data_IF_780129316523
#
_entry.id   IF_780129316523
#
_cell.length_a   1.000
_cell.length_b   1.000
_cell.length_c   1.000
_cell.angle_alpha   90.00
_cell.angle_beta   90.00
_cell.angle_gamma   90.00
#
_symmetry.space_group_name_H-M   'P 1'
#
loop_
_entity.id
_entity.type
_entity.pdbx_description
1 polymer ?
#
# COMPACT_ATOMS: atom_id res chain seq x y z
N UNK A 1 -66.50 5.27 1.17
CA UNK A 1 -66.35 6.16 1.78
C UNK A 1 -65.35 7.21 1.49
N UNK A 2 -64.72 8.05 1.94
CA UNK A 2 -64.04 9.11 1.10
C UNK A 2 -63.07 9.28 0.97
N UNK A 3 -62.73 9.31 -0.96
CA UNK A 3 -61.09 9.93 -0.93
C UNK A 3 -60.97 11.06 -0.89
N UNK A 4 -59.92 11.45 -0.37
CA UNK A 4 -59.26 13.04 -0.55
C UNK A 4 -57.47 13.02 -0.81
N UNK A 5 -57.88 13.34 -2.04
CA UNK A 5 -56.39 14.24 -2.87
C UNK A 5 -56.66 15.80 -2.18
N UNK A 6 -54.95 15.49 -1.47
CA UNK A 6 -54.39 17.10 -1.51
C UNK A 6 -52.90 17.16 -1.75
N UNK A 7 -53.20 17.98 -3.09
CA UNK A 7 -51.84 18.72 -3.54
C UNK A 7 -51.66 20.22 -2.86
N UNK A 8 -50.41 19.89 -2.08
CA UNK A 8 -49.99 21.22 -1.83
C UNK A 8 -48.57 21.56 -1.94
N UNK A 9 -47.78 22.38 -2.82
CA UNK A 9 -46.41 22.88 -2.55
C UNK A 9 -46.21 24.29 -1.22
N UNK A 10 -45.28 23.82 -1.28
CA UNK A 10 -44.55 25.12 -0.40
C UNK A 10 -43.11 25.40 -0.52
N UNK A 11 -42.44 26.02 -1.53
CA UNK A 11 -41.13 26.65 -1.33
C UNK A 11 -41.11 27.92 -0.82
N UNK A 12 -39.88 28.26 0.24
CA UNK A 12 -39.57 29.79 0.32
C UNK A 12 -38.28 29.32 1.36
N UNK A 13 -37.16 30.14 1.12
CA UNK A 13 -35.44 30.89 1.46
C UNK A 13 -35.35 30.38 3.11
N UNK A 14 -34.24 30.10 3.44
CA UNK A 14 -33.63 29.38 4.59
C UNK A 14 -33.41 31.10 5.84
N UNK A 15 -32.63 30.45 6.37
CA UNK A 15 -31.39 31.53 7.23
C UNK A 15 -30.63 30.83 8.20
N UNK A 16 -29.37 30.58 8.20
CA UNK A 16 -28.44 29.90 9.33
C UNK A 16 -28.81 29.70 10.93
N UNK A 17 -28.64 29.34 11.00
CA UNK A 17 -28.25 28.67 12.76
C UNK A 17 -27.07 27.97 12.58
N UNK A 18 -25.86 28.15 13.20
CA UNK A 18 -24.36 27.85 13.29
C UNK A 18 -25.01 27.69 14.61
N UNK A 19 -24.88 26.36 15.22
CA UNK A 19 -24.38 26.03 16.53
C UNK A 19 -23.75 24.41 15.94
N UNK A 20 -21.90 24.68 16.62
CA UNK A 20 -21.34 23.30 16.90
C UNK A 20 -21.36 22.57 17.70
N UNK A 21 -20.80 21.53 16.84
CA UNK A 21 -19.89 20.06 17.47
C UNK A 21 -20.49 19.12 18.58
N UNK A 22 -21.15 18.58 18.40
CA UNK A 22 -21.31 17.08 19.04
C UNK A 22 -20.90 16.01 18.07
N UNK A 23 -19.89 15.49 17.44
CA UNK A 23 -19.37 14.51 17.18
C UNK A 23 -20.19 13.02 16.71
N UNK A 24 -20.36 13.23 15.51
CA UNK A 24 -20.54 12.33 14.73
C UNK A 24 -19.31 11.66 14.73
N UNK A 25 -18.64 10.62 15.29
CA UNK A 25 -18.06 9.95 15.19
C UNK A 25 -18.10 8.82 13.88
N UNK A 26 -18.11 9.23 12.67
CA UNK A 26 -18.12 8.51 11.63
C UNK A 26 -16.91 7.43 11.30
N UNK A 27 -17.49 6.26 12.11
CA UNK A 27 -17.42 5.41 11.40
C UNK A 27 -17.44 4.79 9.86
N UNK A 28 -16.79 4.09 8.91
CA UNK A 28 -16.26 4.14 7.67
C UNK A 28 -18.12 3.93 7.33
N UNK A 29 -19.04 4.22 6.54
CA UNK A 29 -20.24 4.06 6.45
C UNK A 29 -20.69 2.73 6.19
N UNK A 30 -20.77 2.02 6.27
CA UNK A 30 -21.00 0.57 5.03
C UNK A 30 -22.11 1.13 4.09
N UNK A 31 -22.00 0.71 3.15
CA UNK A 31 -22.26 1.33 1.92
C UNK A 31 -23.90 0.55 2.25
N UNK A 32 -24.80 1.11 1.85
CA UNK A 32 -26.48 0.44 2.14
C UNK A 32 -26.63 -0.35 0.38
N UNK A 33 -26.96 -1.07 0.29
CA UNK A 33 -26.87 -1.77 -0.88
C UNK A 33 -28.45 -2.82 -0.57
N UNK A 34 -28.77 -3.06 -2.03
CA UNK A 34 -30.09 -4.16 -1.72
C UNK A 34 -29.38 -5.36 -1.64
N UNK A 35 -29.58 -6.38 -0.90
CA UNK A 35 -29.80 -7.94 0.12
C UNK A 35 -30.83 -8.76 -0.67
N UNK A 36 -30.77 -9.75 -1.20
CA UNK A 36 -30.93 -10.58 -1.89
C UNK A 36 -31.50 -12.23 -1.04
N UNK A 37 -32.75 -12.30 -0.36
CA UNK A 37 -32.74 -13.98 0.12
C UNK A 37 -32.86 -14.91 -0.97
N UNK A 38 -33.06 -16.15 -0.91
CA UNK A 38 -32.77 -17.19 -1.92
C UNK A 38 -34.48 -17.41 -2.36
N UNK A 39 -35.67 -16.96 -1.36
CA UNK A 39 -36.75 -16.58 -1.74
C UNK A 39 -37.41 -15.66 -2.13
N UNK A 40 -35.66 -14.71 -2.41
CA UNK A 40 -36.05 -13.73 -3.51
C UNK A 40 -36.99 -11.86 -3.07
N UNK A 41 -36.85 -12.01 -1.78
CA UNK A 41 -37.18 -11.16 -1.15
C UNK A 41 -35.70 -10.07 -1.11
N UNK A 42 -35.94 -8.53 -1.06
CA UNK A 42 -34.67 -8.03 -1.09
C UNK A 42 -34.99 -7.26 0.32
N UNK A 43 -33.85 -6.71 0.77
CA UNK A 43 -33.51 -5.76 1.68
C UNK A 43 -32.66 -4.71 1.73
N UNK A 44 -32.62 -3.70 1.79
CA UNK A 44 -31.78 -2.42 1.72
C UNK A 44 -31.28 -2.07 2.98
N UNK A 45 -29.93 -2.42 3.10
CA UNK A 45 -29.63 -2.34 4.23
C UNK A 45 -27.47 -2.56 4.26
N UNK A 46 -26.97 -1.88 4.85
CA UNK A 46 -25.58 -2.01 5.14
C UNK A 46 -25.06 -3.12 5.79
N UNK A 47 -24.22 -3.54 5.51
CA UNK A 47 -23.51 -5.11 6.14
C UNK A 47 -22.47 -4.15 7.13
N UNK A 48 -22.96 -5.05 8.52
CA UNK A 48 -22.60 -4.85 10.02
C UNK A 48 -21.22 -5.92 10.31
N UNK A 49 -21.88 -7.11 10.12
CA UNK A 49 -20.37 -8.37 10.75
C UNK A 49 -21.27 -9.88 9.50
N UNK A 50 -20.46 -10.54 9.60
CA UNK A 50 -20.78 -11.97 9.41
C UNK A 50 -20.24 -12.36 10.81
N UNK A 51 -21.00 -12.73 11.38
CA UNK A 51 -20.72 -14.29 12.76
C UNK A 51 -21.44 -15.36 13.02
N UNK A 52 -21.38 -16.35 12.93
CA UNK A 52 -21.93 -17.70 13.41
C UNK A 52 -22.64 -18.08 12.01
N UNK A 53 -22.33 -17.58 11.29
CA UNK A 53 -22.84 -18.47 9.83
C UNK A 53 -24.31 -17.20 9.23
N UNK A 54 -24.48 -16.46 10.00
CA UNK A 54 -25.22 -15.20 9.99
C UNK A 54 -24.80 -14.25 9.86
N UNK A 55 -25.25 -12.90 8.80
CA UNK A 55 -24.82 -11.61 8.64
C UNK A 55 -25.86 -11.02 8.98
N UNK A 56 -25.31 -9.62 9.98
CA UNK A 56 -25.98 -9.10 10.74
C UNK A 56 -26.10 -7.95 9.38
N UNK A 57 -27.05 -6.94 9.08
CA UNK A 57 -28.25 -6.47 8.54
C UNK A 57 -28.12 -4.64 9.26
N UNK A 58 -27.58 -3.46 8.58
CA UNK A 58 -28.26 -2.61 9.24
C UNK A 58 -29.14 -1.56 7.92
N UNK A 59 -30.67 -1.40 9.06
CA UNK A 59 -31.31 -0.74 7.46
C UNK A 59 -31.31 0.73 7.45
N UNK A 60 -31.84 1.80 6.40
CA UNK A 60 -31.72 2.73 6.46
C UNK A 60 -32.13 3.55 7.57
N UNK A 61 -33.54 2.81 8.21
CA UNK A 61 -33.73 3.12 9.59
C UNK A 61 -33.05 3.14 10.86
N UNK A 62 -32.27 2.17 10.33
CA UNK A 62 -31.61 2.13 11.91
C UNK A 62 -31.41 0.48 12.63
N UNK A 63 -32.70 -0.22 12.24
CA UNK A 63 -32.74 -1.59 12.65
C UNK A 63 -31.88 -2.31 12.27
N UNK A 64 -31.53 -3.19 13.19
CA UNK A 64 -30.69 -4.93 12.60
C UNK A 64 -31.34 -5.87 12.22
N UNK A 65 -31.04 -6.60 11.62
CA UNK A 65 -31.37 -7.25 10.83
C UNK A 65 -30.88 -8.47 10.77
N UNK A 66 -31.29 -9.81 11.48
CA UNK A 66 -30.36 -10.93 10.75
C UNK A 66 -30.63 -11.86 9.86
N UNK A 67 -29.99 -12.37 8.75
CA UNK A 67 -30.56 -13.17 8.05
C UNK A 67 -29.03 -14.68 7.97
N UNK A 68 -29.18 -15.82 7.64
CA UNK A 68 -28.94 -17.20 7.72
C UNK A 68 -27.95 -16.57 6.44
N UNK A 69 -26.83 -17.25 6.38
CA UNK A 69 -26.01 -16.61 5.21
C UNK A 69 -26.60 -17.68 4.16
N UNK A 70 -26.85 -18.44 4.16
CA UNK A 70 -27.89 -19.98 3.61
C UNK A 70 -28.94 -19.25 3.20
N UNK A 71 -29.25 -18.62 3.43
CA UNK A 71 -30.93 -17.37 2.93
C UNK A 71 -30.43 -16.77 2.14
N UNK A 72 -29.24 -16.34 1.92
CA UNK A 72 -28.71 -15.48 1.02
C UNK A 72 -28.42 -15.63 -0.23
N UNK A 73 -29.35 -14.79 -1.51
CA UNK A 73 -28.90 -15.19 -2.49
C UNK A 73 -27.12 -15.52 -2.87
N UNK A 74 -26.72 -16.21 -3.83
CA UNK A 74 -25.37 -16.96 -3.83
C UNK A 74 -24.27 -15.72 -3.71
N UNK A 75 -24.49 -14.38 -4.73
CA UNK A 75 -23.70 -13.14 -5.35
C UNK A 75 -23.78 -12.25 -3.90
N UNK A 76 -24.98 -12.90 -3.18
CA UNK A 76 -24.87 -11.87 -1.89
C UNK A 76 -24.23 -12.95 -0.80
N UNK A 77 -23.82 -14.04 -0.64
CA UNK A 77 -23.25 -14.61 0.12
C UNK A 77 -21.36 -14.03 0.03
N UNK A 78 -21.26 -13.79 -1.52
CA UNK A 78 -19.63 -13.89 -1.79
C UNK A 78 -19.25 -12.59 -1.72
N UNK A 79 -20.24 -11.59 -1.64
CA UNK A 79 -20.05 -10.10 -0.91
C UNK A 79 -19.89 -10.45 0.24
N UNK A 80 -21.10 -11.09 0.79
CA UNK A 80 -21.04 -10.65 2.70
C UNK A 80 -19.52 -11.61 3.29
N UNK A 81 -18.82 -12.66 2.45
CA UNK A 81 -17.50 -13.21 2.78
C UNK A 81 -16.48 -12.06 2.23
N UNK A 82 -16.63 -11.69 1.63
CA UNK A 82 -16.03 -10.45 0.90
C UNK A 82 -15.69 -9.56 1.91
N UNK A 83 -16.89 -8.88 2.61
CA UNK A 83 -16.79 -7.64 3.32
C UNK A 83 -16.49 -7.74 4.91
N UNK A 84 -17.06 -9.10 5.08
CA UNK A 84 -16.90 -10.36 6.41
C UNK A 84 -14.73 -10.46 6.52
N UNK A 85 -14.41 -10.75 5.57
CA UNK A 85 -12.76 -11.08 5.87
C UNK A 85 -12.48 -10.07 6.45
N UNK A 86 -11.14 -10.34 6.98
CA UNK A 86 -10.51 -9.42 7.86
C UNK A 86 -9.73 -8.55 7.11
N UNK A 87 -9.03 -6.61 7.31
CA UNK A 87 -8.33 -5.99 6.34
C UNK A 87 -7.08 -7.57 5.83
N UNK A 88 -7.26 -7.95 4.43
CA UNK A 88 -6.23 -8.72 4.56
C UNK A 88 -4.81 -8.25 4.72
N UNK A 89 -3.94 -9.02 5.55
CA UNK A 89 -2.76 -8.20 6.02
C UNK A 89 -2.45 -7.68 4.56
N UNK A 90 -2.15 -5.85 4.62
CA UNK A 90 -1.63 -5.31 3.81
C UNK A 90 -0.06 -6.71 3.30
N UNK A 91 -0.16 -7.07 1.97
CA UNK A 91 0.92 -8.36 1.47
C UNK A 91 2.02 -7.71 2.56
N UNK A 92 2.44 -8.69 3.26
CA UNK A 92 3.41 -8.48 4.33
C UNK A 92 4.67 -8.04 3.36
N UNK A 93 4.87 -7.00 3.46
CA UNK A 93 6.09 -6.34 2.65
C UNK A 93 7.01 -6.43 3.37
N UNK A 94 7.41 -8.21 3.17
CA UNK A 94 8.46 -8.40 3.36
C UNK A 94 9.61 -7.61 3.20
N UNK A 95 10.10 -7.26 4.80
CA UNK A 95 10.49 -5.90 4.57
C UNK A 95 12.02 -6.31 3.99
N UNK A 96 12.42 -5.53 2.92
CA UNK A 96 13.38 -5.08 2.49
C UNK A 96 14.99 -4.90 3.18
N UNK A 97 14.61 -4.40 4.50
CA UNK A 97 15.03 -4.65 5.40
C UNK A 97 15.97 -5.94 5.65
N UNK A 98 17.26 -5.76 5.30
CA UNK A 98 18.24 -6.93 5.78
C UNK A 98 19.52 -6.97 5.00
N UNK A 99 20.86 -7.89 5.22
CA UNK A 99 21.89 -7.79 4.18
C UNK A 99 21.68 -8.33 3.18
N UNK A 100 22.36 -7.88 2.11
CA UNK A 100 22.45 -8.22 0.86
C UNK A 100 24.21 -8.31 0.30
N UNK A 101 23.74 -9.39 0.12
CA UNK A 101 25.40 -8.95 -0.67
C UNK A 101 25.41 -9.79 -2.28
N UNK A 102 26.04 -9.22 -3.00
CA UNK A 102 25.93 -9.15 -4.62
C UNK A 102 27.69 -8.74 -5.12
N UNK A 103 27.18 -8.29 -6.57
CA UNK A 103 28.40 -7.51 -7.46
C UNK A 103 28.30 -6.25 -8.33
N UNK A 104 28.61 -5.40 -8.00
CA UNK A 104 28.73 -4.61 -9.52
C UNK A 104 29.93 -4.92 -10.42
N UNK A 105 29.33 -4.19 -11.47
CA UNK A 105 29.93 -4.71 -12.40
C UNK A 105 29.65 -3.08 -13.69
N UNK A 106 30.51 -2.66 -14.34
CA UNK A 106 30.73 -1.56 -15.32
C UNK A 106 31.91 -1.85 -16.14
N UNK A 107 32.23 -0.32 -16.93
CA UNK A 107 33.32 -0.53 -17.91
C UNK A 107 34.71 -0.29 -16.74
N UNK A 108 35.68 -1.54 -16.67
CA UNK A 108 36.43 -1.18 -16.04
C UNK A 108 36.44 -1.49 -14.64
N UNK A 109 35.49 -1.61 -14.05
CA UNK A 109 35.71 -1.60 -12.75
C UNK A 109 34.17 -3.02 -12.31
N UNK A 110 34.54 -3.58 -11.15
CA UNK A 110 34.07 -5.06 -10.64
C UNK A 110 34.32 -4.95 -9.57
N UNK A 111 33.41 -5.18 -8.61
CA UNK A 111 33.18 -5.59 -7.32
C UNK A 111 32.53 -6.45 -6.02
N UNK A 112 32.89 -6.82 -5.13
CA UNK A 112 31.63 -7.37 -4.16
C UNK A 112 30.96 -6.49 -3.25
N UNK A 113 29.62 -6.21 -3.45
CA UNK A 113 29.30 -5.13 -2.76
C UNK A 113 27.95 -5.79 -1.39
N UNK A 114 28.37 -5.05 -0.26
CA UNK A 114 27.53 -5.65 0.88
C UNK A 114 26.65 -4.71 1.14
N UNK A 115 25.35 -4.68 1.43
CA UNK A 115 24.64 -3.20 1.81
C UNK A 115 23.61 -3.99 3.09
N UNK A 116 23.74 -3.23 4.00
CA UNK A 116 22.53 -3.25 4.64
C UNK A 116 21.71 -2.17 5.14
N UNK A 117 20.17 -2.91 3.81
CA UNK A 117 19.25 -1.99 4.51
C UNK A 117 18.38 -1.99 5.48
N UNK A 118 17.94 -0.65 5.91
CA UNK A 118 17.11 -0.40 7.04
C UNK A 118 15.84 0.42 6.99
N UNK A 119 14.90 -0.64 7.23
CA UNK A 119 13.39 0.45 7.06
C UNK A 119 13.57 1.75 7.98
N UNK A 120 12.95 2.58 7.05
CA UNK A 120 13.67 4.01 7.27
C UNK A 120 11.81 4.80 7.26
N UNK A 121 11.25 4.37 7.27
CA UNK A 121 9.70 4.60 7.06
C UNK A 121 9.42 3.72 5.41
N UNK A 122 7.86 4.41 5.34
CA UNK A 122 7.04 4.27 4.23
C UNK A 122 8.24 4.51 3.18
N UNK A 123 7.97 3.56 2.58
CA UNK A 123 8.97 3.68 0.86
C UNK A 123 10.22 4.12 1.12
N UNK A 124 11.32 4.30 2.19
CA UNK A 124 12.51 5.03 2.37
C UNK A 124 13.52 3.87 3.15
N UNK A 125 14.27 3.44 2.62
CA UNK A 125 15.04 2.95 2.89
C UNK A 125 17.17 3.16 3.12
N UNK A 126 17.14 3.09 4.54
CA UNK A 126 18.76 3.48 4.16
C UNK A 126 19.85 2.51 3.51
N UNK A 127 21.19 2.88 3.05
CA UNK A 127 21.69 1.76 2.18
C UNK A 127 23.25 2.31 3.02
N UNK A 128 23.74 0.98 3.37
CA UNK A 128 25.27 1.17 3.53
C UNK A 128 25.95 0.34 3.35
N UNK A 129 26.54 0.83 1.89
CA UNK A 129 27.67 -0.25 0.83
C UNK A 129 29.04 -0.52 0.88
N UNK A 130 29.89 -1.31 1.33
CA UNK A 130 30.93 -1.80 0.70
C UNK A 130 31.33 -2.37 -0.38
N UNK A 131 32.23 -1.70 -0.88
CA UNK A 131 32.38 -1.60 -2.69
C UNK A 131 34.36 -2.13 -2.58
N UNK A 132 34.58 -3.35 -2.92
CA UNK A 132 36.25 -3.79 -2.77
C UNK A 132 36.43 -3.44 -4.36
N UNK A 133 37.56 -2.79 -4.37
CA UNK A 133 37.76 -2.36 -5.80
C UNK A 133 39.08 -3.35 -6.29
N UNK A 134 39.40 -3.66 -7.57
CA UNK A 134 40.06 -3.70 -8.17
C UNK A 134 41.75 -3.38 -7.53
N UNK A 135 41.91 -2.35 -7.51
CA UNK A 135 42.95 -2.42 -6.07
C UNK A 135 43.19 -3.03 -4.58
N UNK A 136 41.62 -3.74 -4.25
CA UNK A 136 41.26 -4.50 -3.49
C UNK A 136 41.20 -3.48 -2.13
N UNK A 137 41.56 -2.45 -2.51
CA UNK A 137 40.64 -1.50 -1.27
C UNK A 137 39.28 -1.45 -1.12
N UNK A 138 38.75 -1.39 0.27
CA UNK A 138 36.97 -1.36 0.06
C UNK A 138 36.62 0.39 0.69
N UNK A 139 35.91 0.65 -0.50
CA UNK A 139 35.65 1.75 -0.35
C UNK A 139 33.49 1.97 0.27
N UNK A 140 33.60 2.55 1.40
CA UNK A 140 32.06 2.29 2.14
C UNK A 140 31.42 3.60 1.25
N UNK A 141 30.19 3.20 1.09
CA UNK A 141 29.20 4.81 1.00
C UNK A 141 27.89 4.56 1.68
N UNK A 142 27.04 5.57 1.70
CA UNK A 142 25.83 5.63 2.53
C UNK A 142 24.85 6.21 1.53
N UNK A 143 23.95 6.09 1.54
CA UNK A 143 22.91 6.42 0.95
C UNK A 143 21.37 6.57 1.25
N UNK A 144 19.98 6.74 0.29
CA UNK A 144 18.95 6.96 0.82
C UNK A 144 18.09 6.28 -0.63
N UNK A 145 17.45 5.07 -0.28
CA UNK A 145 16.89 4.39 -1.60
C UNK A 145 15.45 5.07 -1.20
N UNK A 146 14.40 5.48 -2.34
CA UNK A 146 13.07 5.75 -1.93
C UNK A 146 12.85 4.61 -3.06
N UNK A 147 11.22 4.26 -3.05
CA UNK A 147 10.31 3.24 -3.54
C UNK A 147 9.89 4.35 -4.29
N UNK A 148 9.38 4.22 -5.18
CA UNK A 148 8.77 5.29 -6.73
C UNK A 148 7.56 4.57 -6.71
N UNK A 149 6.18 5.14 -7.39
CA UNK A 149 4.85 5.06 -7.65
C UNK A 149 5.00 3.69 -8.68
N UNK A 150 6.17 3.61 -9.33
CA UNK A 150 6.47 2.05 -10.54
C UNK A 150 6.74 1.42 -9.59
N UNK A 151 6.85 0.93 -8.38
CA UNK A 151 7.49 -0.18 -7.65
C UNK A 151 9.15 -0.52 -7.32
N UNK A 152 9.80 0.85 -8.79
CA UNK A 152 11.21 0.91 -8.47
C UNK A 152 11.94 1.56 -7.60
N UNK A 153 13.00 1.24 -6.96
CA UNK A 153 14.07 2.13 -5.98
C UNK A 153 15.01 3.10 -6.92
N UNK A 154 14.96 4.02 -6.46
CA UNK A 154 16.01 5.45 -6.95
C UNK A 154 16.74 6.03 -5.67
N UNK A 155 17.87 6.12 -5.71
CA UNK A 155 18.50 6.53 -4.34
C UNK A 155 19.60 7.14 -4.71
N UNK A 156 20.13 8.25 -3.92
CA UNK A 156 21.25 9.06 -3.91
C UNK A 156 22.14 8.05 -2.67
N UNK A 157 23.34 8.16 -3.30
CA UNK A 157 24.92 7.97 -2.50
C UNK A 157 25.71 8.81 -2.46
N UNK A 158 26.51 9.31 -1.10
CA UNK A 158 27.37 10.14 -0.88
C UNK A 158 28.46 9.33 -1.01
N UNK A 159 29.37 9.66 -2.19
CA UNK A 159 30.66 9.73 -2.19
C UNK A 159 31.46 10.77 -1.88
N UNK A 160 31.99 10.38 -1.35
CA UNK A 160 33.75 11.52 -0.17
C UNK A 160 33.59 12.39 -1.71
N UNK A 161 33.57 13.48 -1.78
CA UNK A 161 33.09 14.50 -2.56
C UNK A 161 34.67 14.60 -3.56
N UNK A 162 33.65 14.95 -5.22
CA UNK A 162 32.68 15.31 -5.69
C UNK A 162 31.56 14.68 -6.42
N UNK A 163 31.48 13.03 -6.35
CA UNK A 163 30.67 12.44 -6.89
C UNK A 163 29.43 12.01 -6.20
N UNK A 164 28.62 11.84 -6.95
CA UNK A 164 27.04 10.94 -6.32
C UNK A 164 27.09 9.54 -7.02
N UNK A 165 26.61 8.67 -6.53
CA UNK A 165 26.18 7.91 -7.16
C UNK A 165 24.46 7.58 -7.18
N UNK A 166 24.01 7.54 -8.28
CA UNK A 166 22.46 7.43 -8.30
C UNK A 166 22.42 5.66 -8.29
N UNK A 167 21.69 4.79 -8.22
CA UNK A 167 20.81 3.70 -7.88
C UNK A 167 19.54 3.46 -8.38
N UNK A 168 19.16 3.01 -9.43
CA UNK A 168 17.79 2.82 -10.01
C UNK A 168 18.02 1.27 -9.85
N UNK A 169 16.88 0.18 -9.52
CA UNK A 169 16.49 -1.12 -9.52
C UNK A 169 14.99 -1.50 -8.81
N UNK A 170 14.77 -2.60 -9.57
CA UNK A 170 13.70 -3.56 -8.25
C UNK A 170 14.36 -4.24 -7.22
N UNK A 171 13.55 -4.65 -6.46
CA UNK A 171 13.48 -6.38 -5.73
C UNK A 171 12.63 -7.40 -6.54
N UNK A 172 13.11 -8.36 -6.81
CA UNK A 172 12.36 -9.49 -6.90
C UNK A 172 12.61 -10.71 -6.32
N UNK A 173 11.64 -11.07 -5.86
CA UNK A 173 12.53 -12.63 -4.64
C UNK A 173 13.14 -12.41 -3.65
N UNK A 174 13.76 -11.64 -2.92
CA UNK A 174 15.23 -11.03 -2.14
C UNK A 174 16.13 -10.72 -3.66
N UNK A 175 15.93 -10.70 -4.19
CA UNK A 175 17.17 -9.66 -5.20
C UNK A 175 16.90 -8.51 -5.03
N UNK A 176 17.63 -7.77 -4.99
CA UNK A 176 17.63 -6.40 -5.65
C UNK A 176 18.77 -6.27 -7.24
N UNK A 177 17.70 -5.89 -8.52
CA UNK A 177 18.42 -5.77 -9.84
C UNK A 177 18.08 -4.42 -10.55
N UNK A 178 19.78 -4.00 -10.67
CA UNK A 178 19.36 -2.55 -11.06
C UNK A 178 20.75 -1.55 -11.77
N UNK A 179 20.62 -0.44 -11.94
CA UNK A 179 22.04 0.14 -12.59
C UNK A 179 22.66 0.96 -11.39
N UNK A 180 24.00 1.15 -11.28
CA UNK A 180 24.74 2.78 -10.87
C UNK A 180 25.05 3.45 -11.80
N UNK A 181 24.69 4.64 -11.55
CA UNK A 181 25.03 5.67 -12.43
C UNK A 181 26.26 7.29 -11.69
N UNK A 182 27.16 7.49 -11.90
CA UNK A 182 27.84 8.39 -11.38
C UNK A 182 27.46 9.73 -12.19
N UNK A 183 26.77 10.62 -10.85
CA UNK A 183 26.72 11.91 -11.34
C UNK A 183 27.65 12.96 -11.13
N UNK A 184 28.26 13.49 -11.91
CA UNK A 184 29.53 14.47 -12.14
C UNK A 184 28.77 15.57 -11.66
N UNK A 185 29.84 16.71 -11.02
CA UNK A 185 29.32 17.98 -10.70
C UNK A 185 28.67 19.30 -11.49
N UNK A 186 28.23 18.72 -12.73
CA UNK A 186 27.62 19.35 -13.15
C UNK A 186 25.73 19.22 -13.57
N UNK A 187 25.72 17.79 -12.95
CA UNK A 187 24.38 16.78 -12.81
C UNK A 187 24.49 16.07 -14.07
N UNK A 188 25.55 15.66 -14.55
CA UNK A 188 25.59 15.07 -15.82
C UNK A 188 25.65 13.43 -15.27
N UNK A 189 24.66 12.86 -15.71
CA UNK A 189 24.50 11.12 -15.25
C UNK A 189 25.34 10.35 -16.50
N UNK A 190 26.54 9.74 -15.89
CA UNK A 190 27.38 8.64 -16.44
C UNK A 190 26.93 7.16 -16.29
N UNK A 191 26.43 6.35 -16.96
CA UNK A 191 25.61 5.09 -16.43
C UNK A 191 27.04 4.52 -16.26
N UNK A 192 27.16 3.79 -14.78
CA UNK A 192 28.32 3.51 -14.48
C UNK A 192 27.99 2.01 -14.39
N UNK A 193 27.24 1.11 -14.97
CA UNK A 193 27.04 -0.43 -14.87
C UNK A 193 26.11 -0.93 -14.14
N UNK A 194 25.94 -1.86 -14.25
CA UNK A 194 24.39 -3.01 -13.90
C UNK A 194 24.99 -3.56 -12.27
N UNK A 195 24.00 -3.94 -10.98
CA UNK A 195 23.87 -4.39 -9.98
C UNK A 195 23.22 -5.61 -9.99
N UNK A 196 23.70 -6.27 -9.19
CA UNK A 196 22.82 -7.33 -8.42
C UNK A 196 23.33 -7.91 -7.23
N UNK A 197 22.14 -8.14 -6.47
CA UNK A 197 22.01 -8.40 -4.50
C UNK A 197 21.35 -9.07 -4.45
N UNK A 198 21.49 -10.17 -3.81
CA UNK A 198 20.78 -11.12 -3.04
C UNK A 198 20.74 -11.09 -1.62
N UNK A 199 19.81 -11.23 -1.25
CA UNK A 199 19.40 -11.16 0.64
C UNK A 199 20.05 -12.13 1.17
N UNK A 200 21.41 -11.62 1.84
CA UNK A 200 21.59 -13.08 2.77
C UNK A 200 20.32 -13.45 4.06
N UNK A 201 20.51 -14.61 4.09
CA UNK A 201 19.47 -15.73 4.87
C UNK A 201 20.33 -14.67 6.41
N UNK A 202 19.29 -15.37 7.10
CA UNK A 202 19.47 -15.27 8.44
C UNK A 202 20.78 -16.18 9.20
N UNK A 203 21.57 -15.27 9.39
CA UNK A 203 22.97 -16.13 9.60
C UNK A 203 22.49 -17.01 11.37
#
# INVERSE_FOLDING_TARGET
>A
MKRFLIVLSFAIAGVACRAEDRGAVGGPQAEVRSWTSTSGQKVEAAFVKLQSGYVYLRTAEGKDVMIALAELAQDDRDVARRLAAPPRPKPAERSNAGKYSGTYRSEGWSGALECELKDSGKDVMSAAWAAIHSDKKTYKYSGVLKKQSDGKYDGVFDVRRPKEFRVNGSFDAGTFSGSVSLVDRNGAEKKTGELSMTRKGPE
#
